data_IF_028894420213
#
_entry.id   IF_028894420213
#
_cell.length_a   1.000
_cell.length_b   1.000
_cell.length_c   1.000
_cell.angle_alpha   90.00
_cell.angle_beta   90.00
_cell.angle_gamma   90.00
#
_symmetry.space_group_name_H-M   'P 1'
#
loop_
_entity.id
_entity.type
_entity.pdbx_description
1 polymer ?
#
# COMPACT_ATOMS: atom_id res chain seq x y z
N UNK A 1 20.90 -9.05 -19.63
CA UNK A 1 20.46 -8.23 -20.10
C UNK A 1 20.72 -6.95 -20.37
N UNK A 2 21.42 -5.85 -19.32
CA UNK A 2 21.90 -4.34 -19.25
C UNK A 2 23.17 -4.57 -19.99
N UNK A 3 23.82 -5.30 -20.90
CA UNK A 3 24.91 -4.86 -21.88
C UNK A 3 24.86 -4.00 -22.25
N UNK A 4 23.41 -3.70 -23.27
CA UNK A 4 23.17 -2.97 -24.62
C UNK A 4 23.15 -1.47 -24.68
N UNK A 5 22.58 -1.17 -22.88
CA UNK A 5 22.35 0.16 -23.42
C UNK A 5 23.64 1.44 -23.06
N UNK A 6 24.81 1.01 -22.64
CA UNK A 6 25.80 1.83 -22.82
C UNK A 6 26.67 1.92 -23.70
N UNK A 7 26.53 0.96 -24.71
CA UNK A 7 27.13 1.00 -26.26
C UNK A 7 26.68 1.94 -26.60
N UNK A 8 25.63 2.72 -27.06
CA UNK A 8 24.61 3.55 -27.90
C UNK A 8 24.95 4.75 -27.16
N UNK A 9 25.17 5.11 -25.51
CA UNK A 9 25.59 6.55 -25.14
C UNK A 9 27.62 6.78 -25.19
N UNK A 10 28.29 5.71 -25.46
CA UNK A 10 29.22 5.87 -25.58
C UNK A 10 29.65 5.98 -27.12
N UNK A 11 28.91 5.81 -27.99
CA UNK A 11 28.50 6.30 -29.73
C UNK A 11 28.49 7.40 -30.10
N UNK A 12 27.39 7.87 -29.01
CA UNK A 12 27.30 9.20 -28.99
C UNK A 12 27.65 10.39 -28.45
N UNK A 13 29.01 10.32 -27.50
CA UNK A 13 30.28 10.92 -27.35
C UNK A 13 31.14 10.45 -28.17
N UNK A 14 31.54 9.67 -28.94
CA UNK A 14 32.61 9.55 -30.30
C UNK A 14 32.24 10.24 -31.04
N UNK A 15 30.90 9.93 -31.72
CA UNK A 15 30.16 11.27 -32.86
C UNK A 15 30.28 12.57 -32.55
N UNK A 16 30.62 13.28 -31.36
CA UNK A 16 30.46 14.49 -30.77
C UNK A 16 31.93 14.85 -30.78
N UNK A 17 32.81 13.91 -31.05
CA UNK A 17 34.62 14.08 -31.28
C UNK A 17 35.09 14.73 -32.42
N UNK A 18 34.43 13.91 -33.39
CA UNK A 18 34.90 14.26 -34.76
C UNK A 18 34.66 15.94 -35.12
N UNK A 19 33.92 16.71 -34.85
CA UNK A 19 33.62 18.18 -35.01
C UNK A 19 35.25 19.01 -34.66
N UNK A 20 35.86 18.38 -33.83
CA UNK A 20 36.88 19.35 -32.94
C UNK A 20 38.24 19.11 -33.68
N UNK A 21 38.83 18.55 -34.63
CA UNK A 21 40.08 18.36 -35.25
C UNK A 21 40.73 18.88 -35.35
N UNK A 22 39.98 20.46 -35.66
CA UNK A 22 40.96 21.47 -36.10
C UNK A 22 41.60 22.32 -35.08
N UNK A 23 40.91 21.91 -33.28
CA UNK A 23 42.22 22.89 -32.45
C UNK A 23 43.72 21.95 -31.83
N UNK A 24 43.65 20.99 -32.55
CA UNK A 24 44.90 19.78 -32.13
C UNK A 24 45.85 20.29 -33.06
N UNK A 25 45.38 20.55 -34.12
CA UNK A 25 46.79 20.39 -35.22
C UNK A 25 47.98 21.56 -35.11
N UNK A 26 48.30 22.20 -33.61
CA UNK A 26 49.01 23.42 -33.75
C UNK A 26 50.03 23.30 -32.48
N UNK A 27 50.20 22.58 -31.45
CA UNK A 27 50.61 21.93 -30.13
C UNK A 27 50.92 20.75 -29.37
N UNK A 28 52.31 20.40 -29.63
CA UNK A 28 53.05 19.59 -28.94
C UNK A 28 52.26 17.89 -28.71
N UNK A 29 53.05 16.92 -29.01
CA UNK A 29 52.80 15.53 -28.83
C UNK A 29 52.79 15.23 -27.61
N UNK A 30 53.05 15.77 -26.87
CA UNK A 30 52.99 15.86 -25.22
C UNK A 30 51.59 16.03 -24.76
N UNK A 31 51.02 16.81 -25.49
CA UNK A 31 49.55 17.57 -24.57
C UNK A 31 48.80 16.40 -24.74
N UNK A 32 48.67 15.73 -26.27
CA UNK A 32 47.77 14.71 -27.04
C UNK A 32 48.13 13.47 -25.76
N UNK A 33 49.06 13.23 -25.31
CA UNK A 33 49.43 12.01 -24.40
C UNK A 33 48.74 12.10 -23.07
N UNK A 34 48.72 13.85 -22.57
CA UNK A 34 48.28 13.76 -21.73
C UNK A 34 46.69 13.75 -21.58
N UNK A 35 46.29 14.49 -22.67
CA UNK A 35 44.75 14.66 -22.98
C UNK A 35 44.35 12.92 -23.29
N UNK A 36 44.76 11.72 -23.60
CA UNK A 36 44.13 10.45 -24.16
C UNK A 36 44.37 10.14 -22.61
N UNK A 37 45.27 10.12 -21.82
CA UNK A 37 45.72 9.53 -20.29
C UNK A 37 44.31 9.77 -19.13
N UNK A 38 43.99 11.03 -19.31
CA UNK A 38 43.32 11.59 -18.42
C UNK A 38 42.02 11.76 -19.06
N UNK A 39 41.18 11.17 -20.28
CA UNK A 39 40.22 10.38 -20.92
C UNK A 39 40.13 8.88 -20.69
N UNK A 40 41.24 8.35 -20.71
CA UNK A 40 41.59 7.12 -20.26
C UNK A 40 41.33 7.27 -18.67
N UNK A 41 41.97 7.47 -17.88
CA UNK A 41 41.23 7.58 -16.10
C UNK A 41 39.85 7.72 -15.78
N UNK A 42 39.68 8.97 -16.92
CA UNK A 42 38.02 9.47 -16.24
C UNK A 42 37.33 8.60 -16.98
N UNK A 43 37.60 7.93 -17.72
CA UNK A 43 36.32 6.69 -18.36
C UNK A 43 36.55 5.60 -17.36
N UNK A 44 37.86 5.60 -16.80
CA UNK A 44 37.86 4.40 -15.97
C UNK A 44 37.27 4.80 -14.58
N UNK A 45 37.55 5.75 -14.08
CA UNK A 45 36.63 6.11 -12.96
C UNK A 45 35.33 6.27 -13.23
N UNK A 46 34.77 6.41 -14.36
CA UNK A 46 33.28 6.70 -14.80
C UNK A 46 32.78 5.17 -14.69
N UNK A 47 33.60 3.96 -15.41
CA UNK A 47 33.23 3.00 -15.45
C UNK A 47 32.99 1.82 -14.03
N UNK A 48 33.97 2.56 -13.13
CA UNK A 48 33.87 2.13 -11.62
C UNK A 48 32.93 2.70 -10.82
N UNK A 49 32.35 4.03 -11.15
CA UNK A 49 30.93 4.85 -10.46
C UNK A 49 29.93 4.04 -10.95
N UNK A 50 29.76 3.65 -12.56
CA UNK A 50 28.27 2.55 -12.72
C UNK A 50 28.47 1.61 -12.18
N UNK A 51 29.82 0.78 -12.42
CA UNK A 51 29.73 -0.56 -11.77
C UNK A 51 28.97 -0.27 -10.09
N UNK A 52 29.41 0.74 -9.37
CA UNK A 52 29.35 0.75 -8.04
C UNK A 52 27.64 0.92 -7.86
N UNK A 53 27.53 1.44 -8.89
CA UNK A 53 25.92 1.42 -8.53
C UNK A 53 24.82 0.41 -8.69
N UNK A 54 25.57 -0.81 -9.96
CA UNK A 54 25.46 -2.03 -10.25
C UNK A 54 25.36 -2.65 -9.01
N UNK A 55 26.35 -2.74 -8.62
CA UNK A 55 27.02 -3.39 -7.25
C UNK A 55 26.05 -3.18 -5.94
N UNK A 56 25.45 -2.00 -5.61
CA UNK A 56 24.58 -1.83 -4.47
C UNK A 56 23.01 -2.03 -4.60
N UNK A 57 22.80 -1.55 -6.10
CA UNK A 57 21.64 -2.63 -6.52
C UNK A 57 21.38 -3.88 -6.00
N UNK A 58 22.25 -4.73 -6.42
CA UNK A 58 22.53 -6.41 -6.18
C UNK A 58 22.39 -6.26 -4.85
N UNK A 59 23.29 -6.13 -4.34
CA UNK A 59 23.28 -6.40 -2.55
C UNK A 59 21.94 -5.51 -2.07
N UNK A 60 21.59 -4.78 -2.15
CA UNK A 60 20.28 -4.44 -1.78
C UNK A 60 19.19 -5.32 -2.10
N UNK A 61 18.92 -6.05 -3.57
CA UNK A 61 17.49 -6.80 -3.99
C UNK A 61 18.29 -8.44 -3.25
N UNK A 62 19.21 -8.65 -2.95
CA UNK A 62 20.18 -9.87 -1.90
C UNK A 62 19.30 -9.84 -0.98
N UNK A 63 19.78 -8.70 0.33
CA UNK A 63 19.14 -8.52 1.48
C UNK A 63 17.47 -8.32 1.09
N UNK A 64 16.54 -7.69 0.61
CA UNK A 64 15.64 -8.05 0.61
C UNK A 64 14.86 -9.29 0.63
N UNK A 65 15.22 -10.16 -0.73
CA UNK A 65 15.40 -11.56 -0.84
C UNK A 65 15.07 -11.64 0.12
N UNK A 66 16.48 -12.00 1.32
CA UNK A 66 16.72 -12.78 2.43
C UNK A 66 15.69 -12.43 3.44
N UNK A 67 15.33 -11.21 3.39
CA UNK A 67 14.38 -10.78 4.36
C UNK A 67 13.25 -11.31 4.38
N UNK A 68 12.58 -11.02 2.96
CA UNK A 68 11.11 -12.20 2.21
C UNK A 68 11.31 -13.41 2.41
N UNK A 69 12.16 -14.51 2.21
CA UNK A 69 12.97 -15.75 2.40
C UNK A 69 12.32 -16.22 3.62
N UNK A 70 12.61 -15.24 4.97
CA UNK A 70 13.04 -15.53 6.50
C UNK A 70 11.57 -15.07 7.00
N UNK A 71 10.68 -14.46 6.02
CA UNK A 71 9.80 -13.71 7.03
C UNK A 71 8.58 -14.78 6.10
N UNK A 72 8.38 -15.14 5.00
CA UNK A 72 7.74 -16.07 4.55
C UNK A 72 8.08 -17.81 5.03
N UNK A 73 9.37 -17.64 5.55
CA UNK A 73 9.68 -19.33 5.77
C UNK A 73 9.99 -19.75 4.79
N UNK A 74 10.18 -19.77 3.39
CA UNK A 74 10.48 -20.73 2.64
C UNK A 74 11.73 -21.04 2.41
N UNK A 75 12.70 -20.28 2.74
CA UNK A 75 14.23 -21.06 3.27
C UNK A 75 14.56 -21.60 2.17
N UNK A 76 15.14 -20.99 0.59
CA UNK A 76 15.92 -21.63 -0.15
C UNK A 76 17.09 -22.42 0.49
N UNK A 77 17.58 -21.26 1.42
CA UNK A 77 19.02 -21.36 1.49
C UNK A 77 20.39 -20.89 1.22
N UNK A 78 20.28 -20.35 -0.76
CA UNK A 78 21.36 -19.70 -1.15
C UNK A 78 22.01 -18.57 -0.40
N UNK A 79 21.35 -17.64 0.15
CA UNK A 79 21.69 -16.49 1.24
C UNK A 79 21.87 -17.19 2.52
N UNK A 80 23.17 -17.67 3.38
CA UNK A 80 22.73 -17.89 4.89
C UNK A 80 24.37 -17.23 5.33
N UNK A 81 24.16 -17.48 7.04
CA UNK A 81 24.96 -17.13 7.52
C UNK A 81 25.89 -17.98 7.98
N UNK A 82 27.55 -17.56 7.84
CA UNK A 82 28.41 -18.16 7.77
C UNK A 82 29.43 -18.33 9.02
N UNK A 83 29.53 -17.13 9.68
CA UNK A 83 30.05 -17.02 10.75
C UNK A 83 28.79 -17.31 11.73
N UNK A 84 29.55 -17.51 13.15
CA UNK A 84 28.94 -17.64 14.19
C UNK A 84 28.26 -16.39 14.71
N UNK A 85 28.91 -15.03 14.44
CA UNK A 85 28.56 -13.53 14.69
C UNK A 85 27.05 -13.55 13.39
N UNK A 86 27.30 -13.91 12.48
CA UNK A 86 26.19 -13.49 11.75
C UNK A 86 25.02 -14.57 11.54
N UNK A 87 24.92 -15.88 12.16
CA UNK A 87 24.07 -16.45 12.83
C UNK A 87 23.20 -15.98 13.93
N UNK A 88 24.05 -15.42 15.09
CA UNK A 88 23.79 -14.67 15.98
C UNK A 88 22.22 -13.75 15.69
N UNK A 89 23.09 -12.52 14.39
CA UNK A 89 22.37 -11.66 14.11
C UNK A 89 21.28 -12.39 12.96
N UNK A 90 21.13 -13.16 12.28
CA UNK A 90 20.14 -13.99 12.08
C UNK A 90 19.02 -14.61 12.51
N UNK A 91 19.31 -14.96 14.15
CA UNK A 91 18.31 -15.23 15.24
C UNK A 91 17.25 -14.37 15.46
N UNK A 92 18.48 -13.19 15.82
CA UNK A 92 17.12 -12.20 16.05
C UNK A 92 16.30 -11.57 15.47
N UNK A 93 17.27 -11.36 14.21
CA UNK A 93 16.37 -10.62 12.78
C UNK A 93 14.91 -11.81 12.78
N UNK A 94 15.31 -12.59 12.92
CA UNK A 94 14.34 -13.74 12.79
C UNK A 94 12.87 -13.52 13.48
N UNK A 95 13.32 -13.68 14.82
CA UNK A 95 12.53 -13.26 16.33
C UNK A 95 11.86 -11.86 15.83
N UNK A 96 12.36 -11.12 15.33
CA UNK A 96 12.17 -9.72 15.37
C UNK A 96 10.89 -9.65 13.87
N UNK A 97 11.48 -10.00 13.07
CA UNK A 97 10.59 -10.64 11.91
C UNK A 97 9.43 -11.50 12.07
N UNK A 98 9.19 -12.39 12.97
CA UNK A 98 7.82 -13.35 13.11
C UNK A 98 7.38 -12.37 13.95
N UNK A 99 7.41 -11.82 15.03
CA UNK A 99 6.50 -10.71 15.77
C UNK A 99 5.88 -9.99 15.18
N UNK A 100 6.52 -8.98 14.20
CA UNK A 100 6.23 -7.84 12.90
C UNK A 100 5.14 -8.74 12.39
N UNK A 101 5.23 -9.81 11.66
CA UNK A 101 4.38 -10.68 10.85
C UNK A 101 3.17 -11.05 11.42
N UNK A 102 3.40 -11.69 12.68
CA UNK A 102 1.83 -12.16 13.39
C UNK A 102 1.49 -11.36 13.85
N UNK A 103 1.82 -9.66 14.23
CA UNK A 103 1.02 -8.64 14.50
C UNK A 103 0.33 -8.26 13.13
N UNK A 104 1.13 -8.03 12.25
CA UNK A 104 0.56 -7.69 10.39
C UNK A 104 -1.21 -8.78 10.30
N UNK A 105 -0.74 -10.25 10.71
CA UNK A 105 -1.60 -11.00 10.49
C UNK A 105 -2.77 -10.24 11.05
N UNK A 106 -2.74 -10.84 12.45
CA UNK A 106 -3.85 -10.34 13.10
C UNK A 106 -4.46 -9.32 13.24
N UNK A 107 -4.01 -7.93 12.37
CA UNK A 107 -4.37 -6.78 11.80
C UNK A 107 -5.83 -7.59 10.98
N UNK A 108 -4.97 -8.04 10.02
CA UNK A 108 -5.75 -8.59 8.79
C UNK A 108 -6.81 -9.14 9.29
N UNK A 109 -6.59 -10.08 10.48
CA UNK A 109 -7.91 -10.63 10.45
C UNK A 109 -8.95 -10.00 11.23
N UNK A 110 -8.23 -9.37 11.79
CA UNK A 110 -8.72 -8.46 12.58
C UNK A 110 -10.13 -7.25 12.04
N UNK A 111 -9.51 -7.51 10.85
CA UNK A 111 -10.23 -6.03 9.87
C UNK A 111 -11.04 -7.27 8.77
N UNK A 112 -10.77 -8.67 8.91
CA UNK A 112 -11.66 -9.45 7.73
C UNK A 112 -13.31 -9.41 9.20
N UNK A 113 -12.91 -10.02 10.61
CA UNK A 113 -13.86 -10.19 11.30
C UNK A 113 -14.61 -8.91 11.35
N UNK A 114 -14.08 -7.88 11.50
CA UNK A 114 -15.02 -7.06 11.71
C UNK A 114 -15.86 -6.50 10.10
N UNK A 115 -15.19 -6.59 9.54
CA UNK A 115 -16.06 -6.81 7.85
C UNK A 115 -17.13 -8.14 8.21
N UNK A 116 -16.95 -9.23 8.25
CA UNK A 116 -17.98 -10.35 8.38
C UNK A 116 -18.60 -10.58 9.85
N UNK A 117 -18.35 -9.46 10.68
CA UNK A 117 -18.85 -9.87 11.96
C UNK A 117 -20.35 -10.19 11.87
N UNK A 118 -20.78 -9.38 11.84
CA UNK A 118 -22.44 -9.56 11.53
C UNK A 118 -22.79 -10.47 11.17
N UNK A 119 -22.63 -11.38 9.82
CA UNK A 119 -22.61 -12.55 9.30
C UNK A 119 -22.55 -13.63 10.23
N UNK A 120 -21.41 -13.33 10.39
CA UNK A 120 -20.86 -14.68 11.45
C UNK A 120 -21.31 -14.84 12.24
N UNK A 121 -21.61 -13.91 13.11
CA UNK A 121 -22.56 -13.98 14.50
C UNK A 121 -23.66 -14.96 14.28
N UNK A 122 -24.63 -14.05 13.13
CA UNK A 122 -25.74 -15.09 12.78
C UNK A 122 -26.22 -16.02 12.58
N UNK A 123 -24.82 -16.72 11.73
CA UNK A 123 -24.67 -17.96 11.51
C UNK A 123 -24.12 -18.89 12.94
N UNK A 124 -23.07 -18.33 13.51
CA UNK A 124 -22.65 -19.47 14.65
C UNK A 124 -24.29 -19.13 15.35
N UNK A 125 -25.06 -18.27 15.79
CA UNK A 125 -26.46 -18.16 16.42
C UNK A 125 -27.05 -18.95 16.09
N UNK A 126 -27.52 -19.07 14.72
CA UNK A 126 -28.50 -19.98 13.89
C UNK A 126 -28.10 -21.76 14.04
N UNK A 127 -26.83 -22.15 14.15
CA UNK A 127 -25.86 -23.48 14.45
C UNK A 127 -26.43 -23.85 16.09
N UNK A 128 -25.88 -23.16 17.03
CA UNK A 128 -26.29 -22.84 18.44
C UNK A 128 -27.93 -22.98 18.46
N UNK A 129 -28.83 -23.06 17.72
CA UNK A 129 -30.28 -23.07 17.82
C UNK A 129 -30.67 -24.40 17.07
N UNK A 130 -29.75 -24.63 16.15
CA UNK A 130 -30.32 -25.98 15.62
C UNK A 130 -29.80 -27.11 16.32
N UNK A 131 -28.94 -26.83 16.97
CA UNK A 131 -28.06 -27.54 18.01
C UNK A 131 -29.29 -28.07 19.50
N UNK A 132 -30.07 -27.07 19.48
CA UNK A 132 -30.62 -26.63 20.15
C UNK A 132 -32.20 -27.23 19.95
N UNK A 133 -32.38 -27.22 18.81
CA UNK A 133 -33.75 -28.23 18.35
C UNK A 133 -33.26 -29.26 18.16
N UNK A 134 -32.48 -29.87 17.93
CA UNK A 134 -31.90 -31.47 17.98
C UNK A 134 -31.87 -31.86 19.30
N UNK A 135 -31.42 -31.14 20.42
CA UNK A 135 -31.40 -32.12 21.29
C UNK A 135 -32.52 -31.95 22.31
N UNK A 136 -33.77 -31.17 22.08
CA UNK A 136 -35.02 -30.89 22.25
C UNK A 136 -35.91 -31.94 21.66
N UNK A 137 -35.28 -32.92 20.41
CA UNK A 137 -36.01 -33.52 19.69
C UNK A 137 -37.46 -32.84 18.51
N UNK A 138 -37.34 -31.21 18.69
CA UNK A 138 -38.42 -30.66 18.14
C UNK A 138 -39.18 -30.99 16.72
N UNK A 139 -40.52 -31.17 16.52
CA UNK A 139 -40.82 -31.80 15.65
C UNK A 139 -40.52 -30.73 14.13
N UNK A 140 -40.52 -30.84 13.18
CA UNK A 140 -40.21 -29.92 12.04
C UNK A 140 -40.93 -29.28 11.66
N UNK A 141 -42.07 -28.72 12.05
CA UNK A 141 -43.18 -27.67 11.62
C UNK A 141 -42.34 -26.55 12.46
N UNK A 142 -42.37 -26.98 13.99
CA UNK A 142 -41.77 -25.85 14.75
C UNK A 142 -40.42 -25.10 14.61
N UNK A 143 -39.81 -26.05 14.12
CA UNK A 143 -38.24 -25.75 13.89
C UNK A 143 -38.23 -24.75 12.77
N UNK A 144 -39.26 -24.99 11.37
CA UNK A 144 -39.05 -23.76 10.29
C UNK A 144 -39.58 -22.72 11.14
N UNK A 145 -40.51 -22.33 11.41
CA UNK A 145 -41.00 -21.63 12.47
C UNK A 145 -40.30 -20.57 12.85
N UNK A 146 -39.40 -21.08 13.80
CA UNK A 146 -38.24 -20.76 14.64
C UNK A 146 -37.45 -19.61 13.36
N UNK A 147 -36.95 -20.76 12.81
CA UNK A 147 -36.03 -20.08 12.02
C UNK A 147 -36.47 -19.13 11.05
N UNK A 148 -37.35 -18.99 10.52
CA UNK A 148 -38.28 -17.88 9.83
C UNK A 148 -38.34 -16.65 10.79
N UNK A 149 -38.94 -17.04 12.33
CA UNK A 149 -38.84 -15.79 12.92
C UNK A 149 -37.27 -15.34 13.18
N UNK A 150 -36.47 -16.09 13.34
CA UNK A 150 -35.12 -15.70 13.56
C UNK A 150 -34.59 -14.61 12.63
N UNK A 151 -34.96 -15.13 11.03
CA UNK A 151 -34.18 -14.90 9.77
C UNK A 151 -35.23 -13.04 9.73
N UNK A 152 -36.35 -13.55 10.00
CA UNK A 152 -37.23 -12.38 9.65
C UNK A 152 -36.79 -11.17 10.90
N UNK A 153 -36.27 -11.33 12.15
CA UNK A 153 -36.12 -10.63 13.36
C UNK A 153 -35.08 -10.23 12.82
N UNK A 154 -33.77 -10.69 11.97
CA UNK A 154 -32.52 -10.39 11.32
C UNK A 154 -32.80 -8.74 10.56
N UNK A 155 -33.47 -9.13 9.20
CA UNK A 155 -34.17 -8.23 8.11
C UNK A 155 -34.47 -6.99 8.50
N UNK A 156 -35.12 -7.23 9.53
CA UNK A 156 -36.22 -5.95 10.25
C UNK A 156 -35.51 -5.74 11.39
N UNK A 157 -34.03 -5.74 11.76
CA UNK A 157 -33.14 -5.32 12.80
C UNK A 157 -32.17 -4.39 11.71
N UNK A 158 -31.89 -5.04 10.47
CA UNK A 158 -30.75 -4.36 9.48
C UNK A 158 -31.56 -2.81 9.00
N UNK A 159 -32.89 -3.38 8.16
CA UNK A 159 -33.50 -2.23 7.79
C UNK A 159 -34.09 -1.02 8.38
N UNK A 160 -33.99 -1.10 10.03
CA UNK A 160 -33.97 -0.13 11.00
C UNK A 160 -33.08 0.65 11.22
N UNK A 161 -32.04 -0.20 10.95
CA UNK A 161 -30.64 0.62 11.08
C UNK A 161 -30.32 1.24 10.14
N UNK A 162 -30.53 0.92 9.04
CA UNK A 162 -30.39 1.39 7.50
C UNK A 162 -31.60 3.02 8.02
N UNK A 163 -32.82 2.87 8.13
CA UNK A 163 -33.50 3.94 8.36
C UNK A 163 -32.66 4.88 9.19
N UNK A 164 -32.59 4.45 10.56
CA UNK A 164 -32.38 5.50 11.11
C UNK A 164 -30.49 6.31 10.92
N UNK A 165 -30.42 5.84 10.58
CA UNK A 165 -28.44 6.44 10.03
C UNK A 165 -28.77 6.89 8.84
N UNK A 166 -29.69 6.89 7.86
CA UNK A 166 -30.53 8.12 6.91
C UNK A 166 -31.09 9.06 7.77
N UNK A 167 -32.20 8.67 8.45
CA UNK A 167 -32.39 10.32 9.47
C UNK A 167 -31.25 10.90 10.26
N UNK A 168 -30.41 10.28 10.59
CA UNK A 168 -29.39 11.18 11.08
C UNK A 168 -28.39 11.58 10.28
N UNK A 169 -28.40 11.10 8.58
CA UNK A 169 -27.39 11.90 8.08
C UNK A 169 -28.31 13.18 7.70
N UNK A 170 -29.74 13.11 7.61
CA UNK A 170 -30.55 14.63 7.21
C UNK A 170 -30.73 15.49 8.01
N UNK A 171 -30.51 15.10 9.92
CA UNK A 171 -30.48 15.70 10.42
C UNK A 171 -28.95 16.72 10.51
N UNK A 172 -28.08 15.71 10.49
CA UNK A 172 -26.95 16.63 10.57
C UNK A 172 -26.56 17.47 9.22
N UNK A 173 -26.87 16.91 8.40
CA UNK A 173 -27.30 18.16 7.16
C UNK A 173 -27.72 19.29 7.06
N UNK A 174 -28.84 19.14 7.94
CA UNK A 174 -29.52 20.31 8.40
C UNK A 174 -29.21 21.10 9.37
N UNK A 175 -28.52 20.32 10.85
CA UNK A 175 -27.72 21.27 11.60
C UNK A 175 -26.61 22.15 11.21
N UNK A 176 -25.94 21.73 9.81
CA UNK A 176 -24.98 22.70 9.12
C UNK A 176 -25.58 23.83 8.32
N UNK A 177 -26.66 23.71 7.83
CA UNK A 177 -27.29 24.63 6.88
C UNK A 177 -28.73 25.72 8.00
N UNK A 178 -28.02 25.44 9.47
CA UNK A 178 -28.92 26.13 10.26
C UNK A 178 -27.62 27.59 10.42
N UNK A 179 -27.38 27.61 10.40
CA UNK A 179 -25.72 28.75 9.96
C UNK A 179 -25.82 29.05 8.42
N UNK A 180 -26.79 29.18 8.12
CA UNK A 180 -26.80 29.42 6.70
C UNK A 180 -28.13 29.78 6.03
N UNK A 181 -28.69 29.94 6.91
CA UNK A 181 -30.35 30.80 6.60
C UNK A 181 -30.70 31.28 7.35
N UNK A 182 -30.00 33.09 7.91
CA UNK A 182 -30.36 33.85 8.23
C UNK A 182 -30.18 35.23 7.17
N UNK A 183 -30.44 35.85 5.93
CA UNK A 183 -30.89 36.46 5.45
C UNK A 183 -31.60 37.53 5.92
N UNK A 184 -31.57 38.69 6.19
CA UNK A 184 -32.78 39.53 6.52
C UNK A 184 -33.41 39.87 5.70
N UNK A 185 -35.14 39.38 5.57
CA UNK A 185 -35.96 40.34 4.95
C UNK A 185 -36.00 41.86 5.14
N UNK A 186 -35.62 42.67 4.09
CA UNK A 186 -35.39 44.27 4.26
C UNK A 186 -37.08 44.59 4.34
N UNK A 187 -37.10 44.85 5.50
CA UNK A 187 -38.36 46.42 5.52
C UNK A 187 -38.13 47.37 4.94
N UNK A 188 -38.18 47.90 3.82
CA UNK A 188 -38.62 49.65 3.49
C UNK A 188 -39.95 50.02 3.29
N UNK A 189 -41.01 50.14 4.11
CA UNK A 189 -41.52 50.78 3.76
C UNK A 189 -41.39 52.24 3.62
N UNK A 190 -41.81 52.96 2.63
CA UNK A 190 -41.38 54.85 2.37
C UNK A 190 -41.84 55.14 1.14
N UNK A 191 -43.27 55.46 0.68
CA UNK A 191 -43.86 56.23 1.07
C UNK A 191 -45.44 56.72 0.50
N UNK A 192 -46.33 57.81 0.63
CA UNK A 192 -47.60 57.94 0.08
C UNK A 192 -47.80 58.49 -1.37
N UNK A 193 -48.55 58.16 -1.91
CA UNK A 193 -49.30 59.38 -1.99
C UNK A 193 -50.62 59.08 -2.65
N UNK A 194 -52.18 59.09 -2.55
CA UNK A 194 -53.59 59.42 -2.47
C UNK A 194 -53.30 60.11 -3.60
N UNK A 195 -54.42 59.97 -4.41
CA UNK A 195 -54.94 61.14 -5.78
C UNK A 195 -55.71 60.36 -6.60
N UNK A 196 -56.86 60.68 -6.78
CA UNK A 196 -58.17 60.59 -7.70
C UNK A 196 -57.86 59.11 -8.73
#
# INVERSE_FOLDING_TARGET
>A
MVAGVGVASCLAVLSSIDADAAIFSSADSEVSVVVLSLFGVLFDRFSTMRAALSWMYDKYVASFYWAIMTMTSVGYGDVHPTTTHERIFAIVAMIIGAWIFAYGITNVVAMVTNLNGPDSRFQLRMDELNDYMDARELPMQLRYEIRELYFNARISAESKLVNEGKILAELSACGSKEECVVQPVQEEGTFMLKHQ
#
